data_IF_308627534462
#
_entry.id   IF_308627534462
#
_cell.length_a   1.000
_cell.length_b   1.000
_cell.length_c   1.000
_cell.angle_alpha   90.00
_cell.angle_beta   90.00
_cell.angle_gamma   90.00
#
_symmetry.space_group_name_H-M   'P 1'
#
loop_
_entity.id
_entity.type
_entity.pdbx_description
1 polymer ?
#
# COMPACT_ATOMS: atom_id res chain seq x y z
N UNK A 1 1.09 -22.73 27.01
CA UNK A 1 0.45 -21.73 25.83
C UNK A 1 1.59 -22.07 24.65
N UNK A 2 1.46 -22.45 23.29
CA UNK A 2 2.59 -22.38 22.11
C UNK A 2 3.45 -21.40 22.51
N UNK A 3 4.61 -21.31 21.46
CA UNK A 3 5.57 -20.34 21.92
C UNK A 3 4.88 -19.67 20.69
N UNK A 4 4.18 -19.59 20.29
CA UNK A 4 3.49 -18.20 19.33
C UNK A 4 2.41 -17.68 19.91
N UNK A 5 1.66 -18.34 21.14
CA UNK A 5 0.96 -17.52 21.86
C UNK A 5 1.38 -16.35 23.18
N UNK A 6 2.94 -16.89 23.26
CA UNK A 6 3.79 -16.37 24.27
C UNK A 6 4.78 -15.28 23.46
N UNK A 7 4.75 -15.30 22.52
CA UNK A 7 5.32 -13.80 21.44
C UNK A 7 4.45 -13.07 20.87
N UNK A 8 3.23 -13.36 20.95
CA UNK A 8 1.67 -12.51 20.26
C UNK A 8 1.75 -11.98 21.53
N UNK A 9 1.67 -12.24 22.56
CA UNK A 9 1.32 -11.66 23.87
C UNK A 9 2.34 -10.43 24.34
N UNK A 10 3.90 -10.99 24.45
CA UNK A 10 4.47 -10.03 24.64
C UNK A 10 4.40 -8.94 23.50
N UNK A 11 4.71 -9.15 22.49
CA UNK A 11 4.85 -8.41 21.20
C UNK A 11 3.48 -7.05 21.25
N UNK A 12 1.85 -7.55 21.16
CA UNK A 12 0.75 -7.18 21.68
C UNK A 12 0.71 -6.11 22.38
N UNK A 13 1.58 -6.46 24.17
CA UNK A 13 1.73 -5.74 25.37
C UNK A 13 2.03 -4.20 25.13
N UNK A 14 2.49 -3.97 24.25
CA UNK A 14 3.15 -2.73 24.19
C UNK A 14 2.39 -1.58 23.39
N UNK A 15 1.84 -2.01 22.16
CA UNK A 15 1.49 -0.89 21.56
C UNK A 15 -0.26 -1.45 21.60
N UNK A 16 -0.66 -2.19 21.82
CA UNK A 16 -2.10 -2.43 21.49
C UNK A 16 -2.76 -1.02 22.60
N UNK A 17 -2.51 -0.64 23.45
CA UNK A 17 -3.38 0.70 23.79
C UNK A 17 -3.06 2.15 23.05
N UNK A 18 -1.85 1.99 22.54
CA UNK A 18 -1.53 3.29 21.36
C UNK A 18 -2.42 2.76 20.22
N UNK A 19 -2.74 2.02 19.82
CA UNK A 19 -3.57 2.20 18.46
C UNK A 19 -4.82 2.34 18.93
N UNK A 20 -5.37 1.83 20.11
CA UNK A 20 -7.03 2.41 20.72
C UNK A 20 -7.22 3.79 20.49
N UNK A 21 -5.73 4.50 21.21
CA UNK A 21 -5.61 6.17 21.92
C UNK A 21 -5.81 7.17 20.35
N UNK A 22 -5.03 6.38 19.44
CA UNK A 22 -4.92 6.58 18.09
C UNK A 22 -6.55 6.82 17.19
N UNK A 23 -7.29 6.36 17.83
CA UNK A 23 -8.85 6.17 17.04
C UNK A 23 -8.97 4.70 16.21
N UNK A 24 -7.69 3.63 16.85
CA UNK A 24 -7.27 2.27 15.81
C UNK A 24 -8.53 1.39 16.59
N UNK A 25 -9.58 0.68 15.93
CA UNK A 25 -10.19 -0.31 16.12
C UNK A 25 -9.62 -1.74 15.47
N UNK A 26 -9.90 -2.85 16.45
CA UNK A 26 -9.49 -4.20 16.17
C UNK A 26 -10.51 -4.66 15.12
N UNK A 27 -10.27 -4.86 14.16
CA UNK A 27 -11.07 -5.24 13.09
C UNK A 27 -10.44 -6.88 12.82
N UNK A 28 -11.37 -7.76 12.71
CA UNK A 28 -11.54 -9.44 12.27
C UNK A 28 -9.78 -9.78 12.31
N UNK A 29 -9.52 -10.59 12.87
CA UNK A 29 -8.45 -11.67 12.59
C UNK A 29 -8.50 -12.24 11.32
N UNK A 30 -7.92 -12.29 10.50
CA UNK A 30 -8.29 -13.40 9.21
C UNK A 30 -7.24 -14.34 9.09
N UNK A 31 -7.46 -15.67 9.61
CA UNK A 31 -5.97 -16.29 9.79
C UNK A 31 -4.80 -15.94 10.72
N UNK A 32 -3.96 -15.64 10.13
CA UNK A 32 -2.54 -15.47 10.98
C UNK A 32 -2.12 -13.83 10.82
N UNK A 33 -3.22 -13.19 9.95
CA UNK A 33 -3.26 -11.90 10.03
C UNK A 33 -4.47 -10.85 10.89
N UNK A 34 -3.96 -9.83 11.87
CA UNK A 34 -4.15 -8.99 12.70
C UNK A 34 -4.39 -7.60 12.10
N UNK A 35 -5.62 -7.40 11.99
CA UNK A 35 -5.39 -5.87 11.43
C UNK A 35 -6.38 -4.97 12.72
N UNK A 36 -6.15 -3.40 12.32
CA UNK A 36 -6.61 -2.46 12.53
C UNK A 36 -6.73 -1.25 11.80
N UNK A 37 -8.10 -0.81 11.98
CA UNK A 37 -8.91 0.14 10.88
C UNK A 37 -9.22 1.16 11.67
N UNK A 38 -8.38 2.41 11.66
CA UNK A 38 -9.13 4.07 11.60
C UNK A 38 -9.86 4.41 10.36
N UNK A 39 -11.31 4.62 10.15
CA UNK A 39 -11.68 5.48 9.68
C UNK A 39 -11.48 6.90 9.15
N UNK A 40 -10.83 7.58 7.48
CA UNK A 40 -11.19 8.54 7.72
C UNK A 40 -12.12 8.92 6.48
N UNK A 41 -12.45 10.02 6.05
CA UNK A 41 -13.53 11.01 5.02
C UNK A 41 -13.54 9.78 3.67
N UNK A 42 -12.22 9.23 3.02
CA UNK A 42 -12.30 8.67 1.92
C UNK A 42 -11.76 7.17 2.06
N UNK A 43 -11.90 6.37 3.37
CA UNK A 43 -11.86 5.33 3.34
C UNK A 43 -11.29 4.94 5.08
N UNK A 44 -9.57 3.96 5.10
CA UNK A 44 -9.48 3.85 6.08
C UNK A 44 -8.21 3.83 6.38
N UNK A 45 -7.46 3.99 6.92
CA UNK A 45 -6.21 3.19 7.72
C UNK A 45 -6.36 2.13 8.14
N UNK A 46 -4.93 1.63 7.93
CA UNK A 46 -4.83 -0.11 8.27
C UNK A 46 -3.32 -0.50 8.70
N UNK A 47 -3.56 -0.43 10.09
CA UNK A 47 -2.40 -1.55 11.07
C UNK A 47 -2.47 -2.43 10.73
N UNK A 48 -1.62 -2.86 10.62
CA UNK A 48 -1.56 -4.64 10.72
C UNK A 48 -0.23 -5.53 10.63
N UNK A 49 -0.11 -6.52 11.37
CA UNK A 49 0.27 -7.58 11.38
C UNK A 49 0.44 -8.96 11.32
N UNK A 50 1.55 -9.80 10.98
CA UNK A 50 1.27 -10.98 11.02
C UNK A 50 1.56 -12.30 11.87
N UNK A 51 1.19 -13.32 12.35
CA UNK A 51 1.54 -13.88 13.61
C UNK A 51 1.67 -15.41 13.23
N UNK A 52 2.75 -15.76 12.95
CA UNK A 52 2.82 -17.39 12.01
C UNK A 52 2.63 -18.30 12.97
N UNK A 53 1.51 -18.95 13.52
CA UNK A 53 1.26 -19.75 14.62
C UNK A 53 2.62 -21.19 14.17
N UNK A 54 2.71 -21.90 13.36
CA UNK A 54 3.31 -22.69 13.51
C UNK A 54 5.39 -22.17 13.71
N UNK A 55 5.80 -21.61 13.33
CA UNK A 55 7.18 -20.78 13.88
C UNK A 55 6.92 -19.99 15.35
N UNK A 56 6.03 -18.87 15.65
CA UNK A 56 6.32 -17.62 16.45
C UNK A 56 6.39 -16.62 15.55
N UNK A 57 7.13 -16.56 14.64
CA UNK A 57 7.36 -15.58 13.80
C UNK A 57 5.92 -14.43 13.86
N UNK A 58 6.52 -13.21 14.41
CA UNK A 58 5.37 -12.11 13.74
C UNK A 58 6.38 -11.07 13.27
N UNK A 59 5.40 -10.58 12.15
CA UNK A 59 5.88 -9.63 10.84
C UNK A 59 4.69 -8.49 10.73
N UNK A 60 5.76 -7.39 11.34
CA UNK A 60 4.48 -5.77 11.15
C UNK A 60 4.53 -5.65 9.50
N UNK A 61 3.80 -4.90 9.16
CA UNK A 61 3.38 -4.94 8.19
C UNK A 61 3.77 -2.75 8.42
N UNK A 62 3.71 -2.50 6.80
CA UNK A 62 4.05 -1.14 6.92
C UNK A 62 2.47 -0.24 7.04
N UNK A 63 2.12 1.02 7.93
CA UNK A 63 0.90 1.61 7.72
C UNK A 63 0.54 1.61 6.21
N UNK A 64 -1.16 1.38 6.13
CA UNK A 64 -1.34 1.41 4.67
C UNK A 64 -2.78 2.37 4.71
N UNK A 65 -3.19 3.38 3.93
CA UNK A 65 -4.16 4.08 3.43
C UNK A 65 -5.03 3.48 2.57
N UNK A 66 -6.21 2.65 2.89
CA UNK A 66 -7.18 2.20 1.41
C UNK A 66 -8.64 3.07 1.56
N UNK A 67 -9.00 3.69 -0.23
CA UNK A 67 -9.69 4.54 -0.60
C UNK A 67 -10.89 3.32 -1.04
N UNK A 68 -11.45 3.27 -0.24
CA UNK A 68 -12.71 2.66 -0.38
C UNK A 68 -13.53 2.81 -1.87
N UNK A 69 -13.07 3.88 -2.34
CA UNK A 69 -13.89 4.28 -4.10
C UNK A 69 -12.77 3.16 -5.34
N UNK A 70 -11.48 3.40 -4.11
CA UNK A 70 -10.41 2.79 -5.63
C UNK A 70 -10.84 1.15 -5.23
N UNK A 71 -10.90 0.63 -4.26
CA UNK A 71 -10.60 -0.74 -4.09
C UNK A 71 -11.73 -1.27 -5.07
N UNK A 72 -13.10 -0.69 -4.06
CA UNK A 72 -14.20 -0.83 -5.09
C UNK A 72 -14.33 -0.67 -6.33
N UNK A 73 -13.72 0.05 -6.94
CA UNK A 73 -13.45 0.00 -8.41
C UNK A 73 -12.77 -1.08 -8.94
N UNK A 74 -11.55 -1.52 -8.42
CA UNK A 74 -10.72 -2.20 -8.77
C UNK A 74 -10.76 -3.64 -8.62
N UNK A 75 -12.41 -4.12 -7.36
CA UNK A 75 -13.09 -5.25 -7.30
C UNK A 75 -14.03 -5.75 -8.33
N UNK A 76 -13.83 -4.46 -9.63
CA UNK A 76 -15.14 -4.44 -10.39
C UNK A 76 -14.61 -4.79 -11.97
N UNK A 77 -13.23 -4.56 -12.16
CA UNK A 77 -11.81 -5.19 -12.87
C UNK A 77 -11.53 -6.40 -12.87
N UNK A 78 -11.90 -7.34 -13.42
CA UNK A 78 -11.64 -8.64 -13.74
C UNK A 78 -10.23 -8.57 -14.29
N UNK A 79 -9.27 -9.49 -13.22
CA UNK A 79 -7.50 -9.04 -13.63
C UNK A 79 -6.65 -10.33 -13.12
N UNK A 80 -5.48 -11.20 -13.45
CA UNK A 80 -4.98 -12.40 -13.09
C UNK A 80 -4.37 -12.34 -11.67
N UNK A 81 -4.29 -12.85 -11.13
CA UNK A 81 -3.77 -13.27 -9.34
C UNK A 81 -5.13 -12.15 -8.26
N UNK A 82 -5.75 -11.86 -8.50
CA UNK A 82 -7.17 -11.62 -7.94
C UNK A 82 -6.94 -12.10 -6.76
N UNK A 83 -6.90 -11.74 -5.87
CA UNK A 83 -7.04 -12.02 -4.11
C UNK A 83 -8.64 -12.13 -4.36
N UNK A 84 -8.96 -13.42 -3.80
CA UNK A 84 -10.94 -13.41 -3.59
C UNK A 84 -10.83 -13.06 -2.09
N UNK A 85 -10.13 -12.61 -1.59
CA UNK A 85 -9.89 -12.41 -0.13
C UNK A 85 -10.19 -10.97 0.11
N UNK A 86 -11.04 -10.52 0.58
CA UNK A 86 -11.21 -9.09 1.55
C UNK A 86 -10.98 -8.80 2.16
N UNK A 87 -9.54 -8.83 2.26
CA UNK A 87 -8.67 -8.19 3.45
C UNK A 87 -8.15 -7.17 2.34
N UNK A 88 -8.53 -6.06 1.88
CA UNK A 88 -8.04 -5.02 0.82
C UNK A 88 -6.90 -4.72 1.54
N UNK A 89 -5.79 -4.99 0.63
CA UNK A 89 -4.19 -4.49 0.85
C UNK A 89 -5.05 -2.56 0.57
N UNK A 90 -4.36 -1.89 1.81
CA UNK A 90 -4.50 -0.45 1.40
C UNK A 90 -4.11 0.18 -0.18
N UNK A 91 -4.55 1.10 -0.44
CA UNK A 91 -4.63 1.34 -1.77
C UNK A 91 -2.72 2.06 -1.74
N UNK A 92 -2.33 3.13 -0.57
CA UNK A 92 -1.12 3.34 -0.52
C UNK A 92 -0.35 2.51 0.63
N UNK A 93 0.84 2.20 0.64
CA UNK A 93 1.64 1.49 1.60
C UNK A 93 2.87 2.52 2.34
N UNK A 94 3.11 3.40 3.26
CA UNK A 94 3.90 4.20 4.17
C UNK A 94 5.04 2.95 4.03
N UNK A 95 6.12 3.48 4.88
CA UNK A 95 7.28 2.54 5.30
C UNK A 95 7.22 2.52 6.97
N UNK A 96 8.27 1.25 7.00
CA UNK A 96 8.71 0.98 8.41
C UNK A 96 9.76 1.39 8.59
N UNK A 97 10.31 1.96 9.92
CA UNK A 97 11.77 2.51 10.07
C UNK A 97 12.51 2.00 10.22
N UNK A 98 14.06 2.53 10.13
CA UNK A 98 14.86 1.44 9.58
C UNK A 98 15.28 0.26 11.03
N UNK A 99 15.31 0.90 12.23
CA UNK A 99 15.12 0.18 13.64
C UNK A 99 14.49 -1.06 13.31
N UNK A 100 12.94 -0.54 13.45
CA UNK A 100 11.79 -1.77 12.88
C UNK A 100 12.19 -2.63 12.53
N UNK A 101 12.74 -2.55 10.86
CA UNK A 101 13.42 -3.51 9.37
C UNK A 101 14.42 -4.16 10.56
N UNK A 102 14.84 -3.83 11.37
CA UNK A 102 16.56 -4.58 11.83
C UNK A 102 16.20 -5.39 12.63
N UNK A 103 14.96 -5.01 13.72
CA UNK A 103 14.13 -6.13 14.61
C UNK A 103 13.35 -6.60 14.05
N UNK A 104 13.18 -6.45 12.76
CA UNK A 104 12.17 -7.44 11.95
C UNK A 104 12.96 -8.93 11.65
N UNK A 105 14.22 -8.62 10.99
CA UNK A 105 14.82 -9.05 10.92
C UNK A 105 15.08 -10.06 11.76
N UNK A 106 15.60 -9.39 13.03
CA UNK A 106 16.07 -10.39 14.33
C UNK A 106 15.10 -10.94 14.53
N UNK A 107 13.71 -10.98 14.69
CA UNK A 107 12.47 -11.94 14.96
C UNK A 107 12.65 -12.37 13.68
N UNK A 108 12.94 -12.56 12.44
CA UNK A 108 13.14 -13.50 11.71
C UNK A 108 13.80 -15.38 11.77
N UNK A 109 15.60 -14.50 12.41
CA UNK A 109 16.66 -15.30 12.47
C UNK A 109 16.15 -15.91 14.06
N UNK A 110 15.09 -15.39 14.72
CA UNK A 110 15.14 -16.16 15.98
C UNK A 110 14.27 -15.54 16.86
N UNK A 111 12.65 -16.13 16.86
CA UNK A 111 11.34 -16.08 17.01
C UNK A 111 11.61 -16.23 18.47
N UNK A 112 11.98 -15.42 19.44
CA UNK A 112 11.84 -15.37 20.94
C UNK A 112 10.96 -14.12 21.39
N UNK A 113 10.55 -14.72 22.89
CA UNK A 113 10.12 -13.80 24.06
C UNK A 113 10.24 -12.37 23.72
N UNK A 114 12.15 -12.88 23.86
CA UNK A 114 12.41 -11.31 23.71
C UNK A 114 12.38 -10.81 22.70
N UNK A 115 12.56 -11.34 21.36
CA UNK A 115 12.58 -10.22 19.86
C UNK A 115 11.20 -9.92 20.03
N UNK A 116 10.29 -11.05 19.87
CA UNK A 116 9.01 -10.26 20.36
C UNK A 116 8.51 -9.22 20.68
N UNK A 117 9.72 -9.18 22.50
CA UNK A 117 9.23 -7.85 23.30
C UNK A 117 9.82 -6.95 22.61
N UNK A 118 11.07 -6.64 21.39
CA UNK A 118 11.66 -5.60 21.50
C UNK A 118 11.08 -4.82 20.14
N UNK A 119 10.54 -6.11 19.05
CA UNK A 119 9.73 -5.76 18.00
C UNK A 119 8.57 -5.12 18.64
N UNK A 120 8.00 -5.65 19.58
CA UNK A 120 6.64 -4.52 20.00
C UNK A 120 6.56 -3.40 20.07
N UNK A 121 8.08 -2.67 21.81
CA UNK A 121 8.40 -1.81 21.47
C UNK A 121 9.00 -0.74 20.40
N UNK A 122 9.62 -1.37 19.67
CA UNK A 122 9.62 -0.49 18.47
C UNK A 122 8.36 0.04 17.65
N UNK A 123 7.25 -1.08 17.49
CA UNK A 123 6.36 -0.68 16.87
C UNK A 123 5.63 0.19 18.05
N UNK A 124 5.36 0.12 18.99
CA UNK A 124 5.23 1.14 19.92
C UNK A 124 5.23 2.71 19.99
N UNK A 125 7.13 3.22 19.99
CA UNK A 125 7.47 4.17 19.53
C UNK A 125 6.76 4.56 17.90
N UNK A 126 7.28 3.69 16.86
CA UNK A 126 6.72 3.88 15.79
C UNK A 126 5.77 4.72 15.45
N UNK A 127 3.85 4.09 16.07
CA UNK A 127 2.98 4.30 16.29
C UNK A 127 2.70 6.15 17.06
N UNK A 128 3.62 5.85 18.18
CA UNK A 128 3.28 7.76 18.73
C UNK A 128 4.26 8.70 17.77
N UNK A 129 5.16 8.05 17.20
CA UNK A 129 6.20 9.50 16.60
C UNK A 129 5.42 9.53 14.90
N UNK A 130 5.42 8.44 14.14
CA UNK A 130 4.95 8.69 12.79
C UNK A 130 3.35 8.38 12.29
N UNK A 131 2.71 8.02 12.88
CA UNK A 131 1.25 7.14 12.73
C UNK A 131 0.41 8.10 12.58
N UNK A 132 0.31 9.82 13.09
CA UNK A 132 -0.15 10.44 12.62
C UNK A 132 0.20 11.35 11.71
N UNK A 133 1.69 11.66 11.32
CA UNK A 133 2.09 12.17 10.05
C UNK A 133 2.11 11.23 8.67
N UNK A 134 1.67 10.29 8.93
CA UNK A 134 1.21 9.02 7.90
C UNK A 134 -0.03 9.03 7.76
N UNK A 135 -1.02 9.71 8.51
CA UNK A 135 -2.47 9.91 8.63
C UNK A 135 -2.75 10.97 7.71
N UNK A 136 -1.84 11.81 8.58
CA UNK A 136 -2.79 13.39 7.78
C UNK A 136 -1.66 13.44 6.42
N UNK A 137 -0.94 12.92 5.80
CA UNK A 137 -0.48 12.99 4.42
C UNK A 137 -1.20 12.64 3.65
N UNK A 138 -1.50 11.17 3.97
CA UNK A 138 -2.50 10.06 3.23
C UNK A 138 -4.10 10.46 3.52
N UNK A 139 -4.67 11.25 4.17
CA UNK A 139 -6.09 11.50 4.56
C UNK A 139 -6.27 12.52 3.34
N UNK A 140 -5.93 13.52 2.37
CA UNK A 140 -5.98 14.04 1.64
C UNK A 140 -5.35 13.94 -0.16
N UNK A 141 -6.31 13.52 -0.64
CA UNK A 141 -6.30 12.55 -1.75
C UNK A 141 -5.51 13.94 -2.99
N UNK A 142 -5.59 15.54 -2.99
CA UNK A 142 -4.33 16.32 -3.39
C UNK A 142 -2.89 16.38 -2.36
N UNK A 143 -2.31 16.44 -1.43
CA UNK A 143 -1.47 15.51 -0.96
C UNK A 143 -0.33 14.62 -1.63
N UNK A 144 -1.46 13.59 -1.62
CA UNK A 144 -0.81 11.92 -2.55
C UNK A 144 -0.96 12.73 -3.95
N UNK A 145 -1.52 13.18 -4.92
CA UNK A 145 -0.87 13.39 -6.21
C UNK A 145 0.36 14.37 -5.90
N UNK A 146 0.64 15.43 -4.93
CA UNK A 146 1.70 16.54 -5.37
C UNK A 146 2.75 15.01 -4.72
N UNK A 147 2.92 14.42 -3.80
CA UNK A 147 4.01 13.71 -3.71
C UNK A 147 4.06 12.37 -4.96
N UNK A 148 2.96 12.01 -5.43
CA UNK A 148 3.13 11.28 -6.57
C UNK A 148 3.99 11.65 -7.98
N UNK A 149 3.76 13.20 -8.54
CA UNK A 149 4.05 13.85 -9.25
C UNK A 149 5.98 13.90 -9.11
N UNK A 150 6.23 14.33 -8.05
CA UNK A 150 7.74 14.19 -7.76
C UNK A 150 8.47 12.55 -7.35
N UNK A 151 7.72 11.35 -7.54
CA UNK A 151 8.00 10.11 -8.35
C UNK A 151 8.77 9.52 -9.50
N UNK A 152 9.49 9.07 -9.53
CA UNK A 152 10.18 8.59 -11.11
C UNK A 152 9.03 7.60 -11.75
N UNK A 153 8.49 7.16 -10.92
CA UNK A 153 7.42 5.88 -11.18
C UNK A 153 6.29 6.13 -9.96
N UNK A 154 5.27 6.74 -10.45
CA UNK A 154 4.11 6.73 -9.47
C UNK A 154 3.27 5.69 -8.87
N UNK A 155 3.58 4.31 -9.84
CA UNK A 155 3.01 3.14 -9.54
C UNK A 155 3.66 2.41 -8.16
N UNK A 156 4.56 3.05 -8.29
CA UNK A 156 5.94 2.70 -6.68
C UNK A 156 5.07 2.41 -5.50
N UNK A 157 4.27 3.64 -5.44
CA UNK A 157 3.42 4.44 -4.09
C UNK A 157 2.36 3.33 -3.74
N UNK A 158 1.59 2.77 -4.74
CA UNK A 158 0.65 1.47 -4.78
C UNK A 158 0.88 0.45 -4.33
N UNK A 159 -0.11 -0.26 -3.47
CA UNK A 159 -0.10 -2.04 -3.20
C UNK A 159 -0.48 -2.34 -4.04
N UNK A 160 0.26 -3.86 -4.32
CA UNK A 160 -0.20 -4.99 -4.99
C UNK A 160 1.34 -5.44 -6.17
N UNK A 161 0.70 -6.63 -7.23
CA UNK A 161 2.03 -6.40 -8.42
C UNK A 161 2.31 -5.22 -9.09
N UNK A 162 2.85 -4.97 -9.74
CA UNK A 162 3.22 -3.85 -10.54
C UNK A 162 1.93 -3.58 -11.45
N UNK A 163 1.19 -4.56 -12.38
CA UNK A 163 0.09 -4.05 -12.83
C UNK A 163 -1.40 -3.68 -12.16
N UNK A 164 -1.16 -4.60 -11.23
CA UNK A 164 -2.28 -4.37 -9.83
C UNK A 164 -1.79 -2.64 -9.73
N UNK A 165 -0.92 -1.88 -8.82
CA UNK A 165 -0.49 -1.26 -8.47
C UNK A 165 -0.78 0.18 -9.97
N UNK A 166 -0.39 -0.23 -10.75
CA UNK A 166 -0.48 0.42 -11.80
C UNK A 166 -2.33 0.86 -11.95
N UNK A 167 -2.97 -0.12 -11.70
CA UNK A 167 -4.90 0.10 -11.51
C UNK A 167 -5.04 1.10 -10.79
N UNK A 168 -4.71 0.60 -9.70
CA UNK A 168 -5.23 1.37 -7.88
C UNK A 168 -4.60 2.66 -8.68
N UNK A 169 -3.45 2.99 -9.24
CA UNK A 169 -2.90 4.40 -9.28
C UNK A 169 -3.61 5.25 -10.62
N UNK A 170 -4.25 4.90 -11.66
CA UNK A 170 -4.90 4.99 -12.78
C UNK A 170 -6.33 5.28 -12.17
N UNK A 171 -6.69 4.41 -11.56
CA UNK A 171 -8.11 4.68 -10.67
C UNK A 171 -8.20 5.81 -9.55
N UNK A 172 -6.97 5.64 -9.05
CA UNK A 172 -6.89 7.21 -8.15
C UNK A 172 -6.93 7.98 -8.87
N UNK A 173 -5.74 8.03 -9.81
CA UNK A 173 -6.16 9.64 -10.14
C UNK A 173 -7.24 10.02 -11.44
N UNK A 174 -8.41 8.96 -11.78
CA UNK A 174 -9.24 9.26 -12.36
C UNK A 174 -10.16 9.89 -11.29
N UNK A 175 -10.34 9.55 -9.54
CA UNK A 175 -10.72 10.09 -8.94
C UNK A 175 -10.36 11.47 -8.17
N UNK A 176 -9.01 11.36 -7.97
CA UNK A 176 -8.14 12.46 -7.21
C UNK A 176 -8.41 14.20 -8.32
N UNK A 177 -7.56 13.83 -9.63
CA UNK A 177 -7.24 14.23 -10.55
C UNK A 177 -7.34 13.81 -11.60
N UNK A 178 -8.57 13.99 -12.43
CA UNK A 178 -8.85 13.22 -14.07
C UNK A 178 -8.10 14.22 -15.11
N UNK A 179 -7.59 15.47 -14.67
CA UNK A 179 -6.82 16.04 -15.89
C UNK A 179 -5.68 15.56 -15.52
N UNK A 180 -5.00 14.88 -14.84
CA UNK A 180 -3.45 14.43 -15.03
C UNK A 180 -3.69 12.71 -15.56
N UNK A 181 -5.00 12.31 -15.56
CA UNK A 181 -4.87 10.90 -16.21
C UNK A 181 -4.40 10.63 -17.43
N UNK A 182 -4.64 11.58 -18.55
CA UNK A 182 -4.61 11.57 -20.07
C UNK A 182 -3.04 10.91 -19.91
N UNK A 183 -2.06 11.84 -19.42
CA UNK A 183 -0.62 11.71 -19.00
C UNK A 183 -0.16 10.50 -18.80
N UNK A 184 -1.08 9.67 -17.42
CA UNK A 184 -0.47 8.32 -16.63
C UNK A 184 -0.86 7.55 -17.78
N UNK A 185 -2.25 7.55 -18.42
CA UNK A 185 -2.45 6.47 -19.46
C UNK A 185 -1.55 6.30 -20.41
N UNK A 186 -0.70 7.56 -20.93
CA UNK A 186 -0.04 6.84 -21.99
C UNK A 186 1.45 6.47 -22.03
N UNK A 187 1.84 6.68 -20.47
CA UNK A 187 2.76 6.06 -19.32
C UNK A 187 2.52 4.69 -19.03
N UNK A 188 1.18 4.12 -18.86
CA UNK A 188 0.59 3.06 -18.47
C UNK A 188 0.94 2.06 -19.84
N UNK A 189 0.07 2.64 -20.89
CA UNK A 189 0.12 2.17 -22.52
C UNK A 189 1.87 1.61 -22.70
N UNK A 190 2.45 2.25 -22.82
CA UNK A 190 4.14 2.20 -22.59
C UNK A 190 4.37 0.82 -22.17
N UNK A 191 4.57 0.10 -20.94
CA UNK A 191 3.94 -0.59 -19.74
C UNK A 191 3.69 -2.05 -20.38
N UNK A 192 2.10 -1.44 -20.69
CA UNK A 192 1.33 -2.69 -21.14
C UNK A 192 1.47 -3.09 -22.79
N UNK A 193 2.18 -2.21 -23.30
CA UNK A 193 2.57 -2.88 -25.09
C UNK A 193 3.45 -3.51 -24.86
N UNK A 194 4.61 -3.31 -23.96
CA UNK A 194 6.06 -3.96 -23.94
C UNK A 194 5.50 -5.49 -23.07
N UNK A 195 5.72 -6.54 -23.65
CA UNK A 195 6.05 -7.95 -23.38
C UNK A 195 6.93 -8.14 -22.90
N UNK A 196 8.01 -7.33 -22.51
CA UNK A 196 9.12 -7.48 -21.47
C UNK A 196 8.50 -7.34 -20.04
N UNK A 197 7.59 -6.36 -19.85
CA UNK A 197 7.13 -5.70 -18.31
C UNK A 197 5.94 -6.37 -18.19
N UNK A 198 5.16 -6.57 -18.97
CA UNK A 198 3.67 -7.38 -18.96
C UNK A 198 3.78 -8.36 -20.11
N UNK A 199 4.05 -9.66 -19.07
CA UNK A 199 4.49 -11.23 -20.27
C UNK A 199 2.92 -11.76 -20.26
N UNK A 200 2.09 -11.55 -19.04
CA UNK A 200 0.79 -12.39 -19.58
C UNK A 200 -0.15 -11.18 -19.95
N UNK A 201 -0.60 -11.95 -21.53
CA UNK A 201 -1.81 -11.09 -22.02
C UNK A 201 -3.08 -10.80 -21.31
N UNK A 202 -3.08 -11.31 -20.35
CA UNK A 202 -4.55 -11.42 -19.46
C UNK A 202 -4.65 -10.27 -18.61
N UNK A 203 -3.36 -9.52 -18.17
CA UNK A 203 -3.29 -8.34 -17.35
C UNK A 203 -3.49 -7.27 -18.85
N UNK A 204 -3.21 -7.25 -20.21
CA UNK A 204 -3.39 -6.77 -21.26
C UNK A 204 -4.76 -6.13 -21.41
N UNK A 205 -5.42 -7.31 -21.55
CA UNK A 205 -6.89 -7.80 -21.55
C UNK A 205 -7.81 -6.78 -20.38
N UNK A 206 -7.17 -7.01 -19.47
CA UNK A 206 -7.83 -6.69 -17.63
C UNK A 206 -7.41 -4.81 -18.33
N UNK A 207 -6.32 -4.45 -18.74
CA UNK A 207 -5.77 -3.41 -18.75
C UNK A 207 -6.91 -2.23 -19.96
N UNK A 208 -6.94 -3.20 -20.80
CA UNK A 208 -8.19 -2.44 -21.96
C UNK A 208 -9.13 -1.99 -21.17
N UNK A 209 -9.96 -3.22 -20.97
CA UNK A 209 -11.42 -3.48 -20.10
C UNK A 209 -11.01 -2.32 -18.60
N UNK A 210 -10.15 -1.86 -18.15
CA UNK A 210 -9.83 -1.23 -16.77
C UNK A 210 -10.39 0.36 -17.86
N UNK A 211 -9.07 0.60 -18.83
CA UNK A 211 -9.42 2.17 -19.93
C UNK A 211 -10.86 2.22 -20.48
N UNK A 212 -11.59 1.37 -20.78
CA UNK A 212 -13.06 1.43 -21.23
C UNK A 212 -13.97 1.51 -20.10
N UNK A 213 -13.52 1.94 -18.98
CA UNK A 213 -14.34 2.69 -17.55
C UNK A 213 -13.70 3.41 -17.29
N UNK A 214 -12.64 3.92 -16.89
CA UNK A 214 -12.22 4.75 -16.37
C UNK A 214 -12.91 5.88 -16.68
N UNK A 215 -13.15 6.72 -17.76
CA UNK A 215 -14.27 7.77 -17.64
C UNK A 215 -15.74 7.56 -17.03
N UNK A 216 -16.27 6.35 -16.79
CA UNK A 216 -17.64 6.42 -16.43
C UNK A 216 -17.24 6.60 -14.94
N UNK A 217 -16.53 7.00 -13.91
CA UNK A 217 -16.16 7.00 -12.39
C UNK A 217 -16.15 9.02 -12.32
N UNK A 218 -17.02 8.96 -11.57
CA UNK A 218 -16.94 10.31 -11.06
C UNK A 218 -16.16 10.64 -10.51
N UNK A 219 -15.09 11.79 -10.50
CA UNK A 219 -13.99 12.34 -9.52
C UNK A 219 -14.70 12.86 -8.00
N UNK A 220 -13.98 12.61 -6.93
CA UNK A 220 -14.37 13.15 -5.90
C UNK A 220 -14.44 14.69 -5.96
N UNK A 221 -15.71 15.11 -5.15
CA UNK A 221 -16.32 15.98 -5.26
C UNK A 221 -15.43 17.07 -4.77
N UNK A 222 -14.77 18.47 -5.67
CA UNK A 222 -14.08 19.26 -5.04
C UNK A 222 -14.54 20.23 -4.16
N UNK A 223 -15.55 20.48 -3.73
CA UNK A 223 -15.49 21.19 -2.55
C UNK A 223 -14.38 21.42 -1.37
N UNK A 224 -13.29 20.97 -1.23
CA UNK A 224 -11.90 21.44 -0.80
C UNK A 224 -11.65 22.47 -1.65
N UNK A 225 -11.58 23.82 -1.13
CA UNK A 225 -11.17 24.96 -1.93
C UNK A 225 -9.63 24.91 -2.36
N UNK A 226 -10.09 25.03 -3.81
CA UNK A 226 -8.78 24.66 -4.77
C UNK A 226 -7.93 25.94 -4.57
N UNK A 227 -6.85 24.96 -3.68
CA UNK A 227 -5.73 25.54 -3.67
C UNK A 227 -5.01 25.44 -5.53
N UNK A 228 -5.25 26.69 -6.17
CA UNK A 228 -4.28 26.57 -7.44
C UNK A 228 -3.28 25.98 -7.65
N UNK A 229 -3.07 24.96 -7.77
CA UNK A 229 -2.32 24.14 -8.10
C UNK A 229 -1.58 24.58 -9.43
N UNK A 230 -0.60 25.62 -9.57
CA UNK A 230 0.28 26.19 -10.77
C UNK A 230 1.15 24.80 -10.48
N UNK A 231 1.10 23.38 -11.25
CA UNK A 231 2.38 22.74 -11.48
C UNK A 231 3.34 23.14 -12.04
N UNK A 232 4.75 22.98 -11.74
CA UNK A 232 5.90 23.78 -12.26
C UNK A 232 6.01 22.97 -13.59
N UNK A 233 6.20 23.24 -14.48
CA UNK A 233 6.44 23.02 -15.82
C UNK A 233 7.67 22.33 -15.99
N UNK A 234 8.09 22.24 -15.00
CA UNK A 234 9.28 21.76 -15.46
C UNK A 234 10.25 20.28 -15.59
N UNK A 235 9.16 19.47 -15.01
CA UNK A 235 9.73 18.13 -15.02
C UNK A 235 8.86 17.19 -16.00
N UNK A 236 9.14 17.42 -17.40
CA UNK A 236 9.64 16.52 -18.56
C UNK A 236 11.01 15.56 -18.45
N UNK A 237 11.09 14.67 -17.01
CA UNK A 237 12.25 14.07 -16.67
C UNK A 237 11.74 13.04 -17.76
N UNK A 238 12.45 12.06 -18.88
CA UNK A 238 12.21 11.62 -19.39
C UNK A 238 11.67 10.09 -18.68
N UNK A 239 11.02 9.61 -18.59
CA UNK A 239 10.40 8.34 -18.00
C UNK A 239 11.34 6.65 -18.50
N UNK A 240 12.33 6.81 -17.82
CA UNK A 240 12.94 5.63 -18.27
C UNK A 240 12.74 4.51 -18.59
N UNK A 241 12.58 3.57 -19.46
CA UNK A 241 12.13 1.90 -19.13
C UNK A 241 13.11 1.61 -18.28
N UNK A 242 14.50 1.90 -18.41
CA UNK A 242 15.27 1.56 -16.80
C UNK A 242 15.18 1.52 -15.44
N UNK A 243 14.21 2.31 -15.21
CA UNK A 243 13.84 3.00 -13.62
C UNK A 243 12.50 1.25 -13.59
N UNK A 244 11.37 1.69 -14.33
CA UNK A 244 10.48 0.71 -14.57
C UNK A 244 10.75 -0.78 -14.42
N UNK A 245 12.39 -1.03 -15.27
CA UNK A 245 12.62 -2.47 -15.52
C UNK A 245 13.25 -2.55 -14.07
N UNK A 246 14.18 -1.49 -13.20
CA UNK A 246 14.67 -1.75 -12.26
C UNK A 246 13.74 -2.23 -10.89
N UNK A 247 12.91 -1.34 -10.81
CA UNK A 247 11.44 -1.56 -10.07
C UNK A 247 10.88 -3.29 -10.42
N UNK A 248 10.56 -3.71 -11.21
CA UNK A 248 9.76 -4.69 -11.47
C UNK A 248 10.96 -5.95 -11.17
N UNK A 249 11.93 -6.28 -11.75
CA UNK A 249 13.33 -7.07 -10.97
C UNK A 249 13.48 -6.76 -9.38
N UNK A 250 13.21 -5.77 -9.01
CA UNK A 250 13.84 -5.71 -7.83
C UNK A 250 12.17 -6.26 -6.94
N UNK A 251 10.98 -6.18 -6.90
CA UNK A 251 9.92 -6.84 -6.94
C UNK A 251 9.95 -8.29 -7.27
N UNK A 252 10.07 -8.68 -8.32
CA UNK A 252 10.42 -10.20 -8.96
C UNK A 252 11.58 -10.45 -8.00
N UNK A 253 12.62 -10.50 -7.81
CA UNK A 253 13.91 -11.17 -6.82
C UNK A 253 13.23 -11.05 -5.62
N UNK A 254 12.90 -10.62 -4.66
CA UNK A 254 12.03 -10.68 -3.50
C UNK A 254 10.70 -11.38 -3.16
N UNK A 255 10.31 -11.54 -4.25
CA UNK A 255 9.02 -13.04 -4.30
C UNK A 255 9.89 -14.04 -3.96
N UNK A 256 10.93 -14.48 -5.44
CA UNK A 256 11.51 -15.40 -5.54
C UNK A 256 12.40 -15.85 -4.00
N UNK A 257 12.58 -15.54 -3.57
CA UNK A 257 13.58 -15.70 -1.89
C UNK A 257 12.48 -16.35 -0.75
N UNK A 258 11.37 -16.02 -1.34
CA UNK A 258 10.21 -16.28 0.20
C UNK A 258 9.58 -17.24 -0.12
N UNK A 259 9.97 -18.13 -1.02
CA UNK A 259 8.89 -19.52 -1.52
C UNK A 259 10.33 -20.64 -0.86
#
# INVERSE_FOLDING_TARGET
MSRCEDNLVEFYRFFSQALIRHGYTAKKRVGELFAFLKPFEYGHFIFSFIAYEATGLIRVRPPQASFDAVEKILQEIDYPDKLQFSISLGTFMGELSEDMDKLQKRMEASPTVESASLLGLETFRYIEQKLESFEEEYSIPGNIIEELEYRDFWAMAFNGSPPEAMFRGLIFYQLASPELLPDKLHQSDRVFESRELVADDAWRISYQVLKEKLPRWKAYSTDVSAHSFTVPSRFHSAFSLKAIWAYLKKLYSNEVKAI
#
